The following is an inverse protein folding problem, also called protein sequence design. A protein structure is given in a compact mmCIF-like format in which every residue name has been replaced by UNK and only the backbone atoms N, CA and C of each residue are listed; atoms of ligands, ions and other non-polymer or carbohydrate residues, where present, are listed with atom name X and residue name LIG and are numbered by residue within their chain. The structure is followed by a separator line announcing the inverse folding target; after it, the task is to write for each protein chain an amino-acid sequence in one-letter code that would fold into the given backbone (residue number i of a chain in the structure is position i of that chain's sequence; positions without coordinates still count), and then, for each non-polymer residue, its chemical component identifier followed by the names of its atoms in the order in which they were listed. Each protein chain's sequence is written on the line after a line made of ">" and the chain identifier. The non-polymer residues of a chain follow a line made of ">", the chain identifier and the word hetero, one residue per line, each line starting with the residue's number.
data_IF_136371438402
#
_entry.id   IF_136371438402
#
_cell.length_a   1.000
_cell.length_b   1.000
_cell.length_c   1.000
_cell.angle_alpha   90.00
_cell.angle_beta   90.00
_cell.angle_gamma   90.00
#
_symmetry.space_group_name_H-M   'P 1'
#
loop_
_entity.id
_entity.type
_entity.pdbx_description
1 polymer ?
#
# COMPACT_ATOMS: atom_id res chain seq x y z
N UNK A 1 -7.53 2.10 24.33
CA UNK A 1 -7.45 3.44 25.66
C UNK A 1 -6.82 4.86 25.25
N UNK A 2 -5.73 4.31 24.36
CA UNK A 2 -4.38 5.69 23.82
C UNK A 2 -5.03 6.40 22.51
N UNK A 3 -5.63 5.64 21.82
CA UNK A 3 -5.69 6.31 20.46
C UNK A 3 -6.93 7.39 20.52
N UNK A 4 -8.03 7.20 21.53
CA UNK A 4 -9.05 8.12 21.94
C UNK A 4 -8.57 9.21 21.85
N UNK A 5 -7.62 9.07 23.20
CA UNK A 5 -6.70 9.94 24.28
C UNK A 5 -6.02 10.88 22.98
N UNK A 6 -5.46 9.82 22.13
CA UNK A 6 -4.79 10.52 21.13
C UNK A 6 -5.34 11.54 20.12
N UNK A 7 -6.58 11.17 20.17
CA UNK A 7 -7.85 11.79 18.64
C UNK A 7 -8.00 13.69 19.78
N UNK A 8 -8.27 12.76 21.02
CA UNK A 8 -8.68 13.71 21.69
C UNK A 8 -7.89 15.10 21.83
N UNK A 9 -6.64 14.24 21.94
CA UNK A 9 -5.60 15.51 22.25
C UNK A 9 -4.75 16.46 20.62
N UNK A 10 -4.58 15.30 19.95
CA UNK A 10 -4.08 16.14 18.45
C UNK A 10 -5.30 16.22 17.44
N UNK A 11 -6.73 16.35 18.09
CA UNK A 11 -7.75 16.40 16.90
C UNK A 11 -7.71 15.62 15.62
N UNK A 12 -8.20 16.19 14.76
CA UNK A 12 -8.10 15.26 13.36
C UNK A 12 -6.82 15.43 12.47
N UNK A 13 -6.12 14.82 12.76
CA UNK A 13 -4.82 14.69 12.13
C UNK A 13 -4.74 13.95 10.52
N UNK A 14 -4.27 15.03 9.35
CA UNK A 14 -4.20 13.57 8.46
C UNK A 14 -3.25 12.53 8.30
N UNK A 15 -3.61 12.10 8.04
CA UNK A 15 -2.73 10.53 7.99
C UNK A 15 -1.83 10.11 6.51
N UNK A 16 -2.76 10.90 5.47
CA UNK A 16 -1.90 10.65 4.66
C UNK A 16 -2.55 11.54 2.90
N UNK A 17 -2.03 12.17 2.30
CA UNK A 17 -2.45 12.68 1.11
C UNK A 17 -2.28 11.84 -0.19
N UNK A 18 -3.46 11.69 -0.78
CA UNK A 18 -3.14 11.04 -2.15
C UNK A 18 -3.34 12.61 -3.87
N UNK A 19 -2.71 12.58 -4.69
CA UNK A 19 -2.47 13.16 -5.78
C UNK A 19 -2.64 12.29 -6.81
N UNK A 20 -3.81 12.72 -7.60
CA UNK A 20 -3.71 12.12 -8.91
C UNK A 20 -3.19 12.79 -10.01
N UNK A 21 -2.11 12.52 -10.57
CA UNK A 21 -0.62 13.10 -11.25
C UNK A 21 -1.83 13.56 -12.75
N UNK A 22 -2.68 12.57 -13.47
CA UNK A 22 -3.02 12.60 -14.49
C UNK A 22 -4.02 13.88 -14.50
N UNK A 23 -4.73 14.48 -13.40
CA UNK A 23 -5.52 15.58 -13.44
C UNK A 23 -5.05 16.78 -13.92
N UNK A 24 -3.55 16.90 -13.29
CA UNK A 24 -3.11 18.44 -12.88
C UNK A 24 -1.57 18.26 -13.97
N UNK A 25 -1.02 17.73 -14.36
CA UNK A 25 0.29 17.30 -15.22
C UNK A 25 -0.51 16.46 -16.82
N UNK A 26 -0.20 17.38 -17.59
CA UNK A 26 -0.26 17.35 -18.97
C UNK A 26 0.69 15.88 -19.66
N UNK A 27 1.70 15.61 -19.00
CA UNK A 27 2.61 14.48 -19.61
C UNK A 27 1.91 13.52 -18.57
N UNK A 28 1.39 12.94 -17.63
CA UNK A 28 0.84 12.16 -16.92
C UNK A 28 -0.66 11.90 -17.88
N UNK A 29 -1.47 12.62 -17.91
CA UNK A 29 -2.74 13.17 -19.22
C UNK A 29 -2.62 12.23 -19.94
N UNK A 30 -1.21 12.33 -20.93
CA UNK A 30 -1.03 11.79 -22.29
C UNK A 30 -0.98 10.30 -21.70
N UNK A 31 0.09 10.03 -21.12
CA UNK A 31 0.50 8.76 -20.48
C UNK A 31 -0.75 7.66 -20.01
N UNK A 32 -1.67 8.19 -19.72
CA UNK A 32 -2.90 7.53 -19.01
C UNK A 32 -3.94 7.59 -20.39
N UNK A 33 -4.29 8.34 -21.35
CA UNK A 33 -4.92 8.10 -22.39
C UNK A 33 -4.51 6.82 -22.97
N UNK A 34 -3.37 7.31 -23.21
CA UNK A 34 -2.51 6.04 -24.22
C UNK A 34 -2.33 5.33 -23.55
N UNK A 35 -2.20 4.79 -22.41
CA UNK A 35 -1.56 2.99 -22.10
C UNK A 35 -3.25 2.27 -20.90
N UNK A 36 -4.07 3.76 -20.70
CA UNK A 36 -4.96 3.62 -19.76
C UNK A 36 -4.67 3.26 -18.63
N UNK A 37 -3.20 3.93 -18.00
CA UNK A 37 -2.92 3.77 -16.58
C UNK A 37 -3.26 5.35 -15.68
N UNK A 38 -3.62 5.30 -14.10
CA UNK A 38 -3.79 6.40 -13.72
C UNK A 38 -2.05 6.53 -12.66
N UNK A 39 -1.91 7.33 -12.52
CA UNK A 39 -0.47 7.57 -11.72
C UNK A 39 -1.45 8.97 -9.96
N UNK A 40 -0.61 8.02 -9.07
CA UNK A 40 -1.12 8.22 -7.76
C UNK A 40 -0.10 8.71 -7.06
N UNK A 41 -0.12 9.61 -6.56
CA UNK A 41 1.21 10.20 -5.38
C UNK A 41 0.55 10.18 -4.15
N UNK A 42 0.72 9.34 -3.60
CA UNK A 42 0.59 9.05 -1.94
C UNK A 42 1.95 9.48 -1.30
N UNK A 43 1.44 10.86 -0.61
CA UNK A 43 2.30 11.24 0.97
C UNK A 43 1.65 10.68 2.18
N UNK A 44 2.35 9.16 2.69
CA UNK A 44 1.82 8.68 3.57
C UNK A 44 2.42 9.41 4.96
N UNK A 45 1.91 10.37 5.56
CA UNK A 45 2.55 10.98 7.29
C UNK A 45 3.02 9.99 8.10
N UNK A 46 4.50 9.71 8.86
CA UNK A 46 4.60 8.97 9.80
C UNK A 46 3.82 10.21 11.14
N UNK A 47 3.12 8.75 11.94
CA UNK A 47 2.72 8.94 12.75
C UNK A 47 2.02 7.77 13.58
N UNK A 48 1.51 7.45 15.01
CA UNK A 48 1.26 6.79 15.50
C UNK A 48 -0.42 7.11 16.19
N UNK A 49 -1.30 6.26 16.73
CA UNK A 49 -2.58 6.52 17.27
C UNK A 49 -2.10 6.35 18.53
N UNK A 50 -1.29 6.99 19.12
CA UNK A 50 -1.07 6.91 20.63
C UNK A 50 -0.31 8.70 21.12
N UNK A 51 -0.77 8.61 22.50
CA UNK A 51 -0.03 9.77 22.89
C UNK A 51 1.89 9.89 23.14
N UNK A 52 2.01 8.36 23.23
CA UNK A 52 3.73 7.82 23.25
C UNK A 52 4.28 7.32 21.88
N UNK A 53 5.18 6.92 22.22
CA UNK A 53 6.50 6.54 21.37
C UNK A 53 5.68 5.01 20.97
N UNK A 54 5.13 4.58 21.18
CA UNK A 54 4.66 2.85 21.38
C UNK A 54 2.75 3.19 21.10
N UNK A 55 2.53 2.27 19.87
CA UNK A 55 0.83 2.85 19.28
C UNK A 55 1.00 1.92 18.00
N UNK A 56 -0.39 2.27 17.75
CA UNK A 56 -0.61 1.67 16.24
C UNK A 56 -0.33 2.78 15.31
N UNK A 57 0.33 2.43 14.15
CA UNK A 57 1.19 3.10 12.96
C UNK A 57 -0.20 3.92 11.93
N UNK A 58 0.63 5.05 11.61
CA UNK A 58 -0.35 5.68 10.37
C UNK A 58 -0.26 4.63 9.37
N UNK A 59 -1.58 4.51 8.86
CA UNK A 59 -0.78 3.69 7.75
C UNK A 59 -2.21 3.83 6.90
N UNK A 60 -2.21 3.76 5.15
CA UNK A 60 -3.25 3.99 4.49
C UNK A 60 -4.55 3.02 4.82
N UNK A 61 -5.51 3.29 4.03
CA UNK A 61 -6.72 2.72 4.53
C UNK A 61 -6.48 1.29 4.10
N UNK A 62 -6.15 1.42 2.93
CA UNK A 62 -5.97 -0.06 2.18
C UNK A 62 -7.11 -0.62 1.04
N UNK A 63 -7.20 -1.50 0.24
CA UNK A 63 -8.40 -1.92 -0.55
C UNK A 63 -8.38 -2.90 -1.27
N UNK A 64 -8.62 -3.69 -1.80
CA UNK A 64 -8.84 -4.91 -3.10
C UNK A 64 -9.46 -3.99 -4.68
N UNK A 65 -8.58 -3.98 -5.86
CA UNK A 65 -9.15 -3.75 -7.15
C UNK A 65 -10.47 -4.66 -7.24
N UNK A 66 -11.24 -3.98 -7.70
CA UNK A 66 -12.84 -5.01 -8.21
C UNK A 66 -12.41 -5.89 -9.34
N UNK A 67 -11.62 -5.13 -10.28
CA UNK A 67 -11.44 -5.62 -11.45
C UNK A 67 -9.83 -6.46 -11.11
N UNK A 68 -9.57 -7.49 -11.60
CA UNK A 68 -8.54 -8.63 -12.13
C UNK A 68 -7.37 -7.34 -12.38
N UNK A 69 -6.97 -6.46 -11.83
CA UNK A 69 -5.75 -5.86 -12.02
C UNK A 69 -4.43 -5.57 -11.23
N UNK A 70 -3.46 -5.80 -11.89
CA UNK A 70 -2.21 -5.45 -11.22
C UNK A 70 -1.92 -4.21 -10.72
N UNK A 71 -0.91 -3.69 -9.28
CA UNK A 71 -0.44 -2.38 -9.61
C UNK A 71 1.12 -2.32 -9.15
N UNK A 72 1.71 -1.22 -9.53
CA UNK A 72 2.69 -0.86 -9.33
C UNK A 72 3.09 -0.14 -8.72
N UNK A 73 3.92 -0.12 -7.53
CA UNK A 73 4.74 0.96 -6.51
C UNK A 73 6.00 1.09 -6.47
N UNK A 74 5.85 2.33 -6.96
CA UNK A 74 7.34 3.01 -6.41
C UNK A 74 8.12 3.77 -5.36
N UNK A 75 8.68 3.81 -4.53
CA UNK A 75 9.21 4.40 -3.56
C UNK A 75 10.03 6.12 -4.21
N UNK A 76 9.61 7.16 -4.05
CA UNK A 76 10.15 7.95 -4.42
C UNK A 76 11.09 9.04 -3.19
N UNK A 77 10.58 8.74 -1.97
CA UNK A 77 10.98 9.34 -1.28
C UNK A 77 11.17 8.15 0.44
N UNK A 78 12.05 8.39 1.25
CA UNK A 78 12.48 7.61 2.44
C UNK A 78 11.84 6.15 2.37
N UNK A 79 11.91 5.39 3.62
CA UNK A 79 11.71 3.73 3.24
C UNK A 79 10.30 3.89 4.17
N UNK A 80 9.43 2.98 3.48
CA UNK A 80 8.01 2.09 3.94
C UNK A 80 7.44 0.66 3.80
N UNK A 81 6.99 0.68 4.35
CA UNK A 81 6.59 -0.98 4.07
C UNK A 81 5.18 -1.37 3.51
N UNK A 82 5.06 -2.24 2.74
CA UNK A 82 3.50 -2.71 1.75
C UNK A 82 3.34 -3.71 2.47
N UNK A 83 2.11 -3.76 3.58
CA UNK A 83 1.44 -5.01 3.67
C UNK A 83 0.32 -5.69 2.86
N UNK A 84 0.32 -6.93 2.22
CA UNK A 84 -0.08 -7.37 1.22
C UNK A 84 -0.87 -8.71 2.05
N UNK A 85 -1.97 -8.90 1.76
CA UNK A 85 -2.67 -9.98 2.57
C UNK A 85 -3.77 -10.93 1.21
N UNK A 86 -3.34 -12.18 1.25
CA UNK A 86 -4.22 -12.85 -0.14
C UNK A 86 -4.76 -13.41 1.51
N UNK A 87 -6.13 -13.39 1.30
CA UNK A 87 -7.37 -13.72 2.16
C UNK A 87 -8.14 -14.98 1.74
N UNK A 88 -7.68 -15.57 0.91
CA UNK A 88 -8.34 -16.77 0.38
C UNK A 88 -6.90 -17.77 0.68
N UNK A 89 -5.57 -17.14 0.48
CA UNK A 89 -4.77 -18.03 0.89
C UNK A 89 -4.38 -18.17 2.52
N UNK A 90 -4.58 -17.04 2.85
CA UNK A 90 -4.50 -16.94 4.61
C UNK A 90 -2.97 -16.46 4.71
N UNK A 91 -2.39 -15.58 3.65
CA UNK A 91 -0.64 -15.51 3.67
C UNK A 91 -0.48 -13.69 3.81
N UNK A 92 -0.27 -13.45 4.95
CA UNK A 92 0.30 -11.41 4.36
C UNK A 92 1.74 -12.05 4.32
N UNK A 93 2.27 -11.13 3.42
CA UNK A 93 3.83 -10.27 3.19
C UNK A 93 3.47 -8.94 3.75
N UNK A 94 4.86 -8.48 4.40
CA UNK A 94 5.16 -7.25 5.10
C UNK A 94 6.94 -6.99 3.93
N UNK A 95 6.54 -6.47 2.43
CA UNK A 95 7.48 -5.96 1.52
C UNK A 95 8.39 -4.45 2.38
N UNK A 96 9.56 -4.80 2.90
CA UNK A 96 10.15 -3.93 2.98
C UNK A 96 10.50 -2.96 1.35
N UNK A 97 10.53 -1.62 1.36
CA UNK A 97 10.25 -0.53 0.03
C UNK A 97 11.40 0.56 0.22
N UNK A 98 12.39 0.71 -0.06
CA UNK A 98 13.24 1.50 0.01
C UNK A 98 13.46 2.65 -1.27
N UNK A 99 13.51 3.74 -0.41
CA UNK A 99 13.89 4.63 -2.13
C UNK A 99 14.14 4.35 -3.44
N UNK A 100 13.66 4.68 -4.60
CA UNK A 100 13.81 3.71 -5.41
C UNK A 100 13.56 2.87 -5.88
N UNK A 101 13.48 1.16 -5.08
CA UNK A 101 12.73 -0.15 -5.46
C UNK A 101 11.12 0.39 -5.82
N UNK A 102 11.02 -1.10 -5.96
CA UNK A 102 9.52 -1.10 -6.63
C UNK A 102 8.79 -2.46 -6.69
N UNK A 103 7.67 -2.64 -6.77
CA UNK A 103 6.74 -3.73 -5.78
C UNK A 103 5.76 -3.97 -7.33
N UNK A 104 5.57 -4.58 -8.03
CA UNK A 104 4.34 -5.11 -8.46
C UNK A 104 3.16 -6.21 -7.57
N UNK A 105 2.07 -5.47 -7.44
CA UNK A 105 1.04 -6.21 -6.17
C UNK A 105 0.22 -6.76 -7.03
N UNK A 106 -0.11 -8.21 -7.32
CA UNK A 106 -0.63 -9.29 -7.57
C UNK A 106 -2.36 -8.82 -7.23
N UNK A 107 -3.44 -8.89 -8.27
CA UNK A 107 -5.05 -8.33 -7.88
C UNK A 107 -5.49 -9.34 -6.68
N UNK A 108 -4.94 -10.40 -6.43
CA UNK A 108 -5.11 -11.18 -5.03
C UNK A 108 -4.97 -10.38 -4.03
N UNK A 109 -4.38 -9.59 -3.61
CA UNK A 109 -3.79 -8.71 -2.10
C UNK A 109 -4.15 -7.85 -1.95
N UNK A 110 -4.99 -7.74 -0.90
CA UNK A 110 -5.82 -6.68 -0.35
C UNK A 110 -4.27 -5.79 -0.22
N UNK A 111 -4.20 -4.46 -0.15
CA UNK A 111 -2.65 -4.03 0.03
C UNK A 111 -2.66 -2.46 0.69
N UNK A 112 -1.73 -2.06 1.61
CA UNK A 112 -1.56 -1.35 2.12
C UNK A 112 -0.58 -0.36 2.59
N UNK A 113 -0.65 0.72 2.39
CA UNK A 113 1.32 1.21 3.27
C UNK A 113 1.46 1.82 4.59
N UNK A 114 2.21 1.71 5.06
CA UNK A 114 3.32 1.53 6.36
C UNK A 114 4.22 2.76 6.45
N UNK A 115 4.33 3.77 6.82
CA UNK A 115 5.17 4.61 7.24
C UNK A 115 5.88 4.01 8.47
N UNK A 116 7.49 4.51 8.57
CA UNK A 116 8.17 3.81 9.51
C UNK A 116 9.34 5.10 9.68
N UNK A 117 9.42 5.89 10.70
CA UNK A 117 9.99 6.68 11.51
C UNK A 117 10.18 8.17 10.68
N UNK A 118 9.41 8.46 9.07
CA UNK A 118 9.27 9.60 8.82
C UNK A 118 8.30 8.91 7.46
N UNK A 119 8.25 10.44 7.24
CA UNK A 119 7.18 10.49 5.78
C UNK A 119 7.79 9.85 4.68
N UNK A 120 6.57 8.76 4.04
CA UNK A 120 7.24 8.17 3.01
C UNK A 120 6.82 8.63 1.56
N UNK A 121 7.02 9.14 0.36
CA UNK A 121 6.29 9.34 -1.10
C UNK A 121 6.46 7.83 -2.05
N UNK A 122 5.27 7.89 -2.46
CA UNK A 122 4.97 6.53 -3.39
C UNK A 122 4.13 6.96 -3.87
N UNK A 123 4.98 6.59 -5.57
CA UNK A 123 4.26 6.51 -7.05
C UNK A 123 3.17 5.60 -6.66
N UNK A 124 1.88 5.17 -6.73
CA UNK A 124 1.42 4.31 -7.17
C UNK A 124 0.68 4.16 -9.18
N UNK A 125 1.11 3.24 -9.57
CA UNK A 125 0.07 3.48 -11.31
C UNK A 125 0.04 2.25 -11.16
N UNK A 126 -1.34 2.47 -11.72
CA UNK A 126 -2.66 1.54 -11.62
C UNK A 126 -3.54 1.57 -13.15
N UNK A 127 -3.90 0.02 -13.72
CA UNK A 127 -5.25 0.31 -14.47
C UNK A 127 -6.02 1.75 -14.37
N UNK A 128 -6.84 1.97 -15.58
CA UNK A 128 -7.77 2.86 -14.94
C UNK A 128 -9.27 2.34 -14.61
N UNK A 129 -9.30 1.01 -15.11
CA UNK A 129 -10.35 0.48 -14.72
C UNK A 129 -10.75 -0.48 -13.57
N UNK A 130 -9.15 -0.40 -12.57
CA UNK A 130 -9.44 -1.58 -11.54
C UNK A 130 -10.20 -1.44 -10.67
N UNK A 131 -10.92 0.07 -10.21
CA UNK A 131 -11.77 -0.16 -9.14
C UNK A 131 -11.24 -0.21 -8.05
N UNK A 132 -11.95 -0.06 -6.62
CA UNK A 132 -11.45 0.33 -5.52
C UNK A 132 -12.80 -0.34 -4.31
N UNK A 133 -12.72 -2.02 -4.15
CA UNK A 133 -13.24 -2.16 -3.18
C UNK A 133 -12.54 -1.69 -1.89
N UNK A 134 -12.90 -1.15 -1.60
CA UNK A 134 -12.81 -0.54 0.20
C UNK A 134 -13.85 -1.39 1.16
N UNK A 135 -14.63 -2.01 0.95
CA UNK A 135 -15.47 -2.93 1.63
C UNK A 135 -14.94 -4.19 2.22
N UNK A 136 -14.34 -4.45 1.43
CA UNK A 136 -13.50 -5.10 1.67
C UNK A 136 -12.76 -5.65 3.41
N UNK A 137 -12.41 -4.39 3.48
CA UNK A 137 -11.51 -4.13 5.14
C UNK A 137 -12.45 -3.67 6.06
N UNK A 138 -13.86 -2.64 5.16
CA UNK A 138 -14.23 -1.98 6.16
C UNK A 138 -14.66 -2.67 7.25
N UNK A 139 -14.91 -2.50 8.68
CA UNK A 139 -15.08 -3.36 9.82
C UNK A 139 -14.60 -4.65 10.04
N UNK A 140 -13.71 -5.06 9.09
CA UNK A 140 -12.63 -6.30 9.52
C UNK A 140 -11.07 -6.04 9.73
N UNK A 141 -10.92 -5.02 9.08
CA UNK A 141 -9.50 -4.60 9.06
C UNK A 141 -8.50 -5.29 8.30
N UNK A 142 -7.23 -5.78 8.68
CA UNK A 142 -6.36 -6.30 8.04
C UNK A 142 -6.24 -7.75 8.78
N UNK A 143 -5.84 -8.73 8.13
CA UNK A 143 -5.37 -9.72 8.68
C UNK A 143 -4.32 -9.97 10.15
N UNK A 144 -3.51 -8.61 9.93
CA UNK A 144 -2.29 -7.96 11.48
C UNK A 144 -2.71 -6.41 11.32
N UNK A 145 -2.92 -6.42 12.80
CA UNK A 145 -2.52 -4.93 13.24
C UNK A 145 -0.88 -4.74 13.12
N UNK A 146 -0.84 -3.56 12.92
CA UNK A 146 0.62 -2.74 12.98
C UNK A 146 0.87 -1.55 13.96
N UNK A 147 1.85 -2.18 14.66
CA UNK A 147 2.58 -1.24 15.59
C UNK A 147 3.59 -0.62 15.79
N UNK A 148 4.20 0.51 16.38
CA UNK A 148 5.42 0.48 16.70
C UNK A 148 5.47 0.31 18.25
N UNK A 149 6.65 -0.26 18.66
CA UNK A 149 7.08 -0.64 20.31
C UNK A 149 8.46 -0.42 20.22
N UNK A 150 8.83 0.40 21.13
CA UNK A 150 10.30 0.59 21.46
C UNK A 150 10.90 0.71 20.42
N UNK A 151 10.70 1.31 19.32
CA UNK A 151 11.21 2.30 18.30
C UNK A 151 11.05 1.26 16.74
N UNK A 152 10.70 -0.13 17.45
CA UNK A 152 10.87 -1.38 16.27
C UNK A 152 9.19 -1.79 15.74
N UNK A 153 9.37 -2.19 14.70
CA UNK A 153 7.41 -2.62 14.19
C UNK A 153 7.77 -3.98 14.71
N UNK A 154 6.13 -3.84 15.28
CA UNK A 154 5.35 -4.93 16.02
C UNK A 154 4.18 -4.99 15.30
N UNK A 155 4.35 -6.42 14.94
CA UNK A 155 2.75 -6.64 14.11
C UNK A 155 2.12 -7.77 15.25
N UNK A 156 0.91 -7.18 15.21
CA UNK A 156 0.25 -8.63 16.13
C UNK A 156 -1.18 -8.81 15.26
N UNK A 157 -1.92 -10.39 14.69
CA UNK A 157 -2.49 -10.68 14.52
C UNK A 157 -3.92 -9.92 14.94
N UNK A 158 -5.06 -10.04 13.93
CA UNK A 158 -6.27 -9.78 14.00
C UNK A 158 -6.78 -10.44 14.41
N UNK A 159 -7.45 -10.74 15.80
CA UNK A 159 -8.08 -11.57 16.11
C UNK A 159 -9.55 -12.15 15.56
N UNK A 160 -9.78 -10.73 14.57
CA UNK A 160 -11.10 -11.15 13.80
C UNK A 160 -10.63 -12.42 12.30
N UNK A 161 -9.37 -12.55 12.36
CA UNK A 161 -8.79 -13.63 11.17
C UNK A 161 -8.02 -14.81 12.40
N UNK A 162 -7.90 -16.08 11.62
CA UNK A 162 -7.29 -17.35 12.18
C UNK A 162 -6.40 -17.81 10.97
N UNK A 163 -4.74 -18.18 11.82
CA UNK A 163 -4.48 -18.71 10.98
C UNK A 163 -3.64 -17.94 9.62
N UNK A 164 -3.61 -17.12 9.90
CA UNK A 164 -2.85 -16.13 8.99
C UNK A 164 -1.41 -16.07 8.81
N UNK A 165 -0.36 -16.62 7.81
CA UNK A 165 0.91 -16.79 8.06
C UNK A 165 1.37 -15.18 7.48
N UNK A 166 2.58 -15.22 7.90
CA UNK A 166 3.37 -13.79 7.52
C UNK A 166 5.02 -13.84 7.52
N UNK A 167 5.12 -13.16 6.19
CA UNK A 167 6.56 -13.54 6.30
C UNK A 167 6.84 -11.75 5.72
N UNK A 168 8.05 -11.72 5.71
CA UNK A 168 9.01 -10.20 5.58
C UNK A 168 9.90 -10.68 4.57
N UNK A 169 9.55 -9.72 3.72
CA UNK A 169 10.34 -9.40 2.25
C UNK A 169 11.02 -8.10 2.10
N UNK A 170 11.94 -8.11 1.17
CA UNK A 170 12.47 -6.79 0.57
C UNK A 170 12.16 -6.40 -0.93
N UNK A 171 11.44 -5.23 -1.60
CA UNK A 171 11.58 -4.91 -2.76
C UNK A 171 13.15 -4.71 -3.34
N UNK A 172 12.97 -4.95 -4.66
CA UNK A 172 14.27 -5.05 -5.54
C UNK A 172 14.22 -3.23 -6.21
N UNK A 173 14.91 -2.99 -6.81
CA UNK A 173 15.49 -2.14 -8.02
C UNK A 173 14.18 -2.81 -9.27
N UNK A 174 13.14 -2.15 -10.06
CA UNK A 174 12.91 -3.05 -11.32
C UNK A 174 12.66 -1.80 -12.16
N UNK A 175 12.58 -1.96 -13.59
CA UNK A 175 12.89 -1.03 -14.65
C UNK A 175 11.98 -1.74 -16.03
N UNK A 176 10.69 -1.38 -15.95
CA UNK A 176 10.06 -1.47 -16.77
C UNK A 176 9.05 -0.69 -17.51
N UNK A 177 9.53 -0.56 -18.91
CA UNK A 177 9.19 0.19 -19.72
C UNK A 177 7.49 0.60 -19.84
N UNK A 178 7.05 1.45 -19.62
CA UNK A 178 5.30 1.74 -19.19
C UNK A 178 4.68 1.01 -20.49
N UNK A 179 4.91 0.64 -21.64
CA UNK A 179 3.91 -0.13 -22.92
C UNK A 179 4.31 -1.50 -22.39
N UNK A 180 5.05 -1.87 -21.42
CA UNK A 180 5.43 -3.30 -21.13
C UNK A 180 4.28 -3.76 -19.86
N UNK A 181 4.85 -2.20 -18.65
CA UNK A 181 3.94 -2.70 -17.38
C UNK A 181 2.17 -1.85 -17.41
N UNK A 182 1.90 -1.44 -18.76
CA UNK A 182 0.59 -1.29 -18.96
C UNK A 182 -0.26 -3.36 -18.92
N UNK A 183 0.31 -3.78 -20.25
CA UNK A 183 0.20 -5.04 -20.30
C UNK A 183 0.42 -5.67 -19.09
N UNK A 184 1.47 -5.87 -18.27
CA UNK A 184 1.43 -6.69 -16.99
C UNK A 184 0.52 -6.70 -15.93
N UNK A 185 -0.11 -4.88 -16.06
CA UNK A 185 -1.22 -4.51 -14.86
C UNK A 185 -2.25 -4.98 -15.76
N UNK A 186 -2.59 -5.28 -16.77
CA UNK A 186 -3.70 -5.12 -17.78
C UNK A 186 -4.16 -6.64 -17.63
N UNK A 187 -3.35 -7.31 -17.43
CA UNK A 187 -3.17 -9.20 -17.97
C UNK A 187 -3.03 -9.99 -16.88
N UNK A 188 -3.08 -9.85 -15.28
CA UNK A 188 -1.80 -10.15 -14.28
C UNK A 188 -2.01 -11.65 -14.98
N UNK A 189 -2.98 -12.63 -15.40
CA UNK A 189 -3.23 -13.92 -15.54
C UNK A 189 -2.03 -14.69 -16.90
N UNK A 190 -1.83 -13.54 -17.72
CA UNK A 190 -0.80 -13.58 -18.76
C UNK A 190 0.42 -13.44 -18.12
N UNK A 191 0.81 -12.57 -17.41
CA UNK A 191 2.14 -11.87 -16.63
C UNK A 191 2.27 -12.41 -15.38
N UNK A 192 1.61 -13.52 -14.86
CA UNK A 192 1.70 -13.93 -13.50
C UNK A 192 3.32 -13.99 -13.11
N UNK A 193 4.10 -14.68 -13.73
CA UNK A 193 5.82 -14.31 -13.43
C UNK A 193 6.70 -13.44 -13.12
N UNK A 194 5.44 -12.03 -13.29
CA UNK A 194 6.61 -10.47 -12.90
C UNK A 194 5.74 -10.42 -11.57
N UNK A 195 4.61 -11.11 -10.93
CA UNK A 195 4.49 -10.84 -9.33
C UNK A 195 4.79 -11.39 -8.35
N UNK A 196 6.31 -12.37 -8.71
CA UNK A 196 6.70 -13.16 -7.87
C UNK A 196 7.38 -12.16 -6.64
N UNK A 197 7.03 -12.07 -5.50
CA UNK A 197 7.66 -11.09 -4.27
C UNK A 197 8.14 -12.53 -3.44
#
# INVERSE_FOLDING_TARGET
>A
KNAKKALEFFGDRTVYYVYNLWRGIERYKKIKDEYKLNFDLTLLKFGLFSLTKDGEAFLTYGHKHEKNRGEFYTVLKNECYLLLSDLKDKKSIIVEIKEGTSVLIHPRFIHRLISIGKDCLVLGIVPEDAGHDYNIVKNKGFPHHIFMQNGWLKIVENKKYEGFSIEKVSAKKLYIPIKKLSQILMYPNKYKKFYKI
#
